data_IF_683491569377
#
_entry.id   IF_683491569377
#
_cell.length_a   1.000
_cell.length_b   1.000
_cell.length_c   1.000
_cell.angle_alpha   90.00
_cell.angle_beta   90.00
_cell.angle_gamma   90.00
#
_symmetry.space_group_name_H-M   'P 1'
#
loop_
_entity.id
_entity.type
_entity.pdbx_description
1 polymer ?
#
# COMPACT_ATOMS: atom_id res chain seq x y z
N UNK A 1 -32.52 7.03 7.45
CA UNK A 1 -32.13 6.03 8.87
C UNK A 1 -31.14 6.43 10.06
N UNK A 2 -30.08 7.36 9.68
CA UNK A 2 -30.02 7.46 11.41
C UNK A 2 -31.01 8.43 12.24
N UNK A 3 -31.61 9.12 11.59
CA UNK A 3 -32.74 10.16 12.64
C UNK A 3 -33.80 9.20 12.85
N UNK A 4 -33.81 8.01 13.38
CA UNK A 4 -34.94 7.34 13.62
C UNK A 4 -34.90 7.05 15.31
N UNK A 5 -33.63 6.49 15.93
CA UNK A 5 -33.53 6.32 17.04
C UNK A 5 -31.79 6.08 16.95
N UNK A 6 -31.79 7.19 18.39
CA UNK A 6 -30.55 6.73 19.24
C UNK A 6 -29.38 6.04 19.17
N UNK A 7 -30.07 4.73 19.67
CA UNK A 7 -29.52 3.47 19.81
C UNK A 7 -28.99 3.14 18.49
N UNK A 8 -29.90 2.96 17.05
CA UNK A 8 -29.57 2.73 16.28
C UNK A 8 -28.53 3.45 15.39
N UNK A 9 -28.06 4.99 15.60
CA UNK A 9 -27.29 5.91 15.58
C UNK A 9 -25.54 4.86 16.13
N UNK A 10 -26.20 4.87 16.96
CA UNK A 10 -24.74 4.58 18.18
C UNK A 10 -24.15 3.39 17.54
N UNK A 11 -24.81 2.30 17.02
CA UNK A 11 -24.41 1.17 16.63
C UNK A 11 -23.66 1.32 15.32
N UNK A 12 -24.43 2.30 14.11
CA UNK A 12 -24.47 2.32 12.77
C UNK A 12 -22.84 3.15 12.20
N UNK A 13 -22.94 4.22 13.67
CA UNK A 13 -21.95 5.09 13.21
C UNK A 13 -20.73 4.98 13.06
N UNK A 14 -20.12 4.36 14.45
CA UNK A 14 -18.82 3.27 14.00
C UNK A 14 -18.81 2.63 12.54
N UNK A 15 -19.83 2.08 12.45
CA UNK A 15 -19.42 0.75 11.03
C UNK A 15 -19.03 1.90 9.89
N UNK A 16 -20.22 2.46 9.32
CA UNK A 16 -20.10 3.48 8.48
C UNK A 16 -18.79 4.06 8.40
N UNK A 17 -18.26 4.91 8.88
CA UNK A 17 -16.81 5.82 8.89
C UNK A 17 -15.44 4.76 9.81
N UNK A 18 -15.78 3.31 10.07
CA UNK A 18 -14.61 2.43 10.30
C UNK A 18 -13.37 2.82 8.72
N UNK A 19 -13.74 2.68 7.86
CA UNK A 19 -13.20 3.25 6.62
C UNK A 19 -13.74 4.26 5.96
N UNK A 20 -13.15 5.04 5.58
CA UNK A 20 -13.07 6.68 4.53
C UNK A 20 -12.12 6.20 3.45
N UNK A 21 -12.66 7.03 2.45
CA UNK A 21 -12.11 7.29 1.15
C UNK A 21 -12.53 9.31 0.90
N UNK A 22 -10.98 9.38 0.97
CA UNK A 22 -10.98 11.52 0.51
C UNK A 22 -10.34 11.03 -0.63
N UNK A 23 -11.38 11.54 -1.66
CA UNK A 23 -11.24 12.14 -2.94
C UNK A 23 -11.68 12.88 -3.69
N UNK A 24 -12.16 13.40 -4.73
CA UNK A 24 -12.40 14.92 -5.22
C UNK A 24 -14.00 14.88 -4.97
N UNK A 25 -14.71 13.87 -5.04
CA UNK A 25 -16.13 14.00 -4.04
C UNK A 25 -16.19 14.14 -2.76
N UNK A 26 -16.15 13.11 -2.51
CA UNK A 26 -15.93 13.09 -0.86
C UNK A 26 -15.33 14.13 0.28
N UNK A 27 -14.20 14.59 -0.28
CA UNK A 27 -12.83 15.07 0.67
C UNK A 27 -13.87 16.02 1.65
N UNK A 28 -14.63 17.33 1.00
CA UNK A 28 -14.97 18.33 1.54
C UNK A 28 -15.80 18.08 2.40
N UNK A 29 -16.91 16.94 2.09
CA UNK A 29 -18.08 16.26 2.87
C UNK A 29 -16.88 16.15 4.13
N UNK A 30 -16.03 15.09 4.22
CA UNK A 30 -15.13 15.12 5.61
C UNK A 30 -14.55 16.30 6.07
N UNK A 31 -13.97 17.32 5.33
CA UNK A 31 -13.21 18.41 6.12
C UNK A 31 -14.86 19.19 6.84
N UNK A 32 -15.74 19.14 6.57
CA UNK A 32 -17.22 19.68 6.79
C UNK A 32 -17.25 18.58 8.21
N UNK A 33 -17.34 17.17 8.44
CA UNK A 33 -17.37 16.58 9.59
C UNK A 33 -16.67 16.30 10.41
N UNK A 34 -15.27 17.04 10.22
CA UNK A 34 -13.83 17.02 11.09
C UNK A 34 -14.37 18.01 12.04
N UNK A 35 -15.28 19.39 11.55
CA UNK A 35 -15.22 20.10 12.35
C UNK A 35 -16.40 20.14 13.51
N UNK A 36 -17.11 19.19 13.41
CA UNK A 36 -18.21 18.93 14.30
C UNK A 36 -17.91 18.64 15.76
N UNK A 37 -18.47 19.22 16.65
CA UNK A 37 -18.00 18.59 18.15
C UNK A 37 -17.71 17.52 18.72
N UNK A 38 -18.79 16.84 17.78
CA UNK A 38 -19.05 15.15 18.27
C UNK A 38 -18.67 14.37 16.91
N UNK A 39 -17.72 14.71 15.79
CA UNK A 39 -17.16 13.76 15.19
C UNK A 39 -17.63 12.69 14.65
N UNK A 40 -17.67 12.05 14.13
CA UNK A 40 -17.73 10.50 13.81
C UNK A 40 -16.60 9.89 13.07
N UNK A 41 -15.77 10.85 12.81
CA UNK A 41 -14.44 10.44 12.48
C UNK A 41 -14.05 9.88 13.08
N UNK A 42 -13.97 10.13 14.47
CA UNK A 42 -13.17 9.18 15.75
C UNK A 42 -13.40 7.36 15.70
N UNK A 43 -14.27 7.20 14.44
CA UNK A 43 -14.59 6.09 14.43
C UNK A 43 -13.33 5.36 13.65
N UNK A 44 -12.76 6.36 12.53
CA UNK A 44 -11.84 5.74 11.47
C UNK A 44 -10.84 4.76 12.15
N UNK A 45 -10.71 3.48 11.53
CA UNK A 45 -9.83 2.90 11.95
C UNK A 45 -8.68 2.57 10.06
N UNK A 46 -9.45 3.06 9.04
CA UNK A 46 -8.49 3.18 7.73
C UNK A 46 -8.82 4.17 7.14
N UNK A 47 -7.90 5.17 6.66
CA UNK A 47 -7.86 6.10 5.68
C UNK A 47 -7.38 5.76 4.41
N UNK A 48 -8.25 5.59 3.50
CA UNK A 48 -7.47 6.02 1.81
C UNK A 48 -7.64 7.30 1.29
N UNK A 49 -6.23 7.67 1.26
CA UNK A 49 -6.30 9.19 0.10
C UNK A 49 -5.61 9.00 -1.61
N UNK A 50 -6.68 9.60 -1.62
CA UNK A 50 -6.50 9.05 -3.22
C UNK A 50 -6.30 10.65 -3.50
N UNK A 51 -6.75 11.52 -3.23
CA UNK A 51 -6.74 12.81 -3.83
C UNK A 51 -5.44 13.38 -3.52
N UNK A 52 -4.67 13.77 -4.74
CA UNK A 52 -3.24 14.36 -4.53
C UNK A 52 -3.54 16.13 -4.33
N UNK A 53 -4.52 16.83 -4.13
CA UNK A 53 -5.02 17.99 -4.87
C UNK A 53 -5.34 19.18 -3.34
N UNK A 54 -5.25 18.47 -2.25
CA UNK A 54 -5.33 18.98 -0.85
C UNK A 54 -4.75 20.01 -0.59
N UNK A 55 -5.56 21.17 -0.35
CA UNK A 55 -5.07 22.25 0.67
C UNK A 55 -4.63 22.12 2.31
N UNK A 56 -3.79 22.14 2.40
CA UNK A 56 -3.09 21.38 4.07
C UNK A 56 -3.84 22.00 4.92
N UNK A 57 -4.67 23.48 5.08
CA UNK A 57 -5.62 23.38 6.32
C UNK A 57 -6.87 22.68 6.39
N UNK A 58 -7.28 22.42 5.06
CA UNK A 58 -8.36 21.35 5.25
C UNK A 58 -7.81 19.71 5.70
N UNK A 59 -6.32 19.28 5.37
CA UNK A 59 -6.08 18.25 5.46
C UNK A 59 -5.50 18.48 7.11
N UNK A 60 -5.25 19.28 7.38
CA UNK A 60 -5.00 19.62 9.01
C UNK A 60 -6.15 19.10 9.69
N UNK A 61 -7.07 19.85 9.53
CA UNK A 61 -8.84 19.68 9.82
C UNK A 61 -9.20 18.27 10.04
N UNK A 62 -9.07 16.94 9.09
CA UNK A 62 -9.48 15.85 8.71
C UNK A 62 -7.95 15.39 9.90
N UNK A 63 -7.00 15.39 9.43
CA UNK A 63 -6.09 14.71 10.48
C UNK A 63 -5.76 14.54 11.65
N UNK A 64 -6.20 15.77 12.30
CA UNK A 64 -6.25 16.03 13.89
C UNK A 64 -7.38 15.40 14.73
N UNK A 65 -8.48 14.51 13.85
CA UNK A 65 -9.68 13.71 14.39
C UNK A 65 -9.48 11.90 14.04
N UNK A 66 -8.32 11.87 13.14
CA UNK A 66 -8.21 11.03 12.86
C UNK A 66 -6.89 10.45 13.55
N UNK A 67 -7.06 10.19 14.68
CA UNK A 67 -6.34 9.43 16.29
C UNK A 67 -6.25 8.16 16.25
N UNK A 68 -7.46 7.47 15.30
CA UNK A 68 -7.68 6.11 15.95
C UNK A 68 -6.97 4.97 14.49
N UNK A 69 -6.28 5.80 13.81
CA UNK A 69 -6.32 5.01 12.47
C UNK A 69 -4.89 3.81 12.56
N UNK A 70 -5.34 2.60 12.35
CA UNK A 70 -4.19 1.64 12.20
C UNK A 70 -3.63 1.44 10.98
N UNK A 71 -4.09 1.54 9.31
CA UNK A 71 -3.95 1.60 8.54
C UNK A 71 -4.23 2.69 7.59
N UNK A 72 -3.47 3.31 6.20
CA UNK A 72 -3.42 4.27 5.58
C UNK A 72 -2.89 3.72 4.08
N UNK A 73 -3.50 4.84 3.08
CA UNK A 73 -3.38 4.25 2.01
C UNK A 73 -3.30 5.70 1.35
N UNK A 74 -2.28 6.14 0.78
CA UNK A 74 -1.83 7.37 -0.23
C UNK A 74 -0.16 7.41 -0.56
N UNK A 75 -0.28 9.17 -0.70
CA UNK A 75 1.28 9.17 -1.04
C UNK A 75 1.78 9.96 0.46
N UNK A 76 2.96 9.25 0.07
CA UNK A 76 4.13 9.24 1.16
C UNK A 76 3.93 10.85 1.95
N UNK A 77 4.21 11.54 1.16
CA UNK A 77 3.86 13.37 1.46
C UNK A 77 2.84 13.44 2.44
N UNK A 78 1.47 13.01 2.72
CA UNK A 78 0.23 13.22 3.50
C UNK A 78 0.39 12.06 4.64
N UNK A 79 0.95 10.66 4.30
CA UNK A 79 1.31 10.14 6.00
C UNK A 79 2.59 11.36 6.35
N UNK A 80 3.23 11.62 6.43
CA UNK A 80 4.49 12.83 6.99
C UNK A 80 3.73 13.36 7.24
N UNK A 81 2.83 14.24 6.51
CA UNK A 81 1.72 15.55 7.36
C UNK A 81 1.04 15.15 8.32
N UNK A 82 0.28 13.97 7.99
CA UNK A 82 -0.33 13.35 9.45
C UNK A 82 0.49 12.88 10.34
N UNK A 83 1.53 13.02 10.09
CA UNK A 83 2.44 12.37 11.37
C UNK A 83 3.18 13.13 12.23
N UNK A 84 3.38 14.28 11.67
CA UNK A 84 3.57 15.74 12.12
C UNK A 84 2.41 16.43 13.03
N UNK A 85 1.35 16.09 12.38
CA UNK A 85 0.15 16.70 12.94
C UNK A 85 -0.59 16.09 14.10
N UNK A 86 -0.30 14.70 14.06
CA UNK A 86 -0.81 13.50 15.09
C UNK A 86 0.53 12.67 16.52
N UNK A 87 0.26 13.59 17.41
CA UNK A 87 1.20 13.19 18.42
C UNK A 87 1.50 11.91 18.85
N UNK A 88 0.67 10.87 18.37
CA UNK A 88 0.45 9.48 18.85
C UNK A 88 -0.10 8.51 17.77
N UNK A 89 0.09 8.94 16.23
CA UNK A 89 -0.17 7.81 15.22
C UNK A 89 0.62 6.24 15.33
N UNK A 90 -0.51 5.40 15.44
CA UNK A 90 -0.08 4.23 15.62
C UNK A 90 -0.39 3.11 14.30
N UNK A 91 -0.09 3.52 13.35
CA UNK A 91 -0.01 2.89 12.02
C UNK A 91 0.49 1.29 11.96
N UNK A 92 -0.29 0.81 12.00
CA UNK A 92 0.28 -1.12 11.87
C UNK A 92 0.22 -1.28 10.36
N UNK A 93 0.23 -0.58 9.58
CA UNK A 93 0.68 -1.10 7.99
C UNK A 93 0.00 0.73 7.42
N UNK A 94 0.80 0.78 6.12
CA UNK A 94 0.94 1.51 5.14
C UNK A 94 0.76 0.90 3.90
N UNK A 95 0.11 1.68 2.93
CA UNK A 95 0.24 1.51 1.30
C UNK A 95 0.18 2.74 0.70
N UNK A 96 1.91 3.18 0.55
CA UNK A 96 2.32 4.18 -0.41
C UNK A 96 2.10 4.31 -1.66
N UNK A 97 1.21 5.10 -1.88
CA UNK A 97 0.89 5.27 -3.55
C UNK A 97 1.28 6.16 -4.63
N UNK A 98 2.89 6.77 -4.12
CA UNK A 98 3.63 6.98 -4.98
C UNK A 98 4.91 6.39 -4.98
N UNK A 99 5.51 6.75 -6.10
CA UNK A 99 6.61 6.29 -6.64
C UNK A 99 7.75 6.47 -5.16
N UNK A 100 8.50 5.34 -4.85
CA UNK A 100 9.33 5.28 -4.02
C UNK A 100 10.69 6.01 -4.24
N UNK A 101 10.73 6.41 -5.89
CA UNK A 101 11.94 7.89 -5.64
C UNK A 101 11.49 9.25 -5.36
N UNK A 102 10.17 9.29 -4.86
CA UNK A 102 9.73 10.33 -4.09
C UNK A 102 9.71 10.39 -2.32
N UNK A 103 10.05 9.56 -2.03
CA UNK A 103 10.53 9.05 -0.46
C UNK A 103 10.87 10.97 0.23
N UNK A 104 10.33 11.76 0.77
CA UNK A 104 10.85 12.68 1.31
C UNK A 104 11.35 12.45 2.56
N UNK A 105 12.28 13.47 3.01
CA UNK A 105 12.84 13.24 4.55
C UNK A 105 11.26 13.70 5.56
N UNK A 106 11.18 12.32 6.17
CA UNK A 106 9.97 12.24 7.03
C UNK A 106 9.26 10.90 7.02
N UNK A 107 9.50 9.73 5.94
CA UNK A 107 8.49 8.85 5.91
C UNK A 107 9.56 7.39 6.76
N UNK A 108 10.51 7.93 6.37
CA UNK A 108 11.55 6.19 6.97
C UNK A 108 11.63 6.01 8.50
N UNK A 109 11.08 7.00 9.26
CA UNK A 109 10.48 6.62 10.77
C UNK A 109 9.32 6.17 10.91
N UNK A 110 8.93 6.39 10.23
CA UNK A 110 6.91 5.68 10.40
C UNK A 110 6.89 4.16 9.73
N UNK A 111 7.74 4.46 8.66
CA UNK A 111 8.24 2.78 7.96
C UNK A 111 8.45 1.84 8.70
N UNK A 112 9.98 2.62 9.91
CA UNK A 112 10.39 1.99 10.39
C UNK A 112 9.56 0.97 11.36
N UNK A 113 8.56 1.48 11.78
CA UNK A 113 7.31 1.38 13.12
C UNK A 113 5.92 0.36 12.37
N UNK A 114 6.47 0.45 11.05
CA UNK A 114 5.11 -0.27 10.29
C UNK A 114 5.29 -1.94 10.40
N UNK A 115 4.19 -2.82 10.79
CA UNK A 115 4.21 -4.49 10.62
C UNK A 115 4.02 -4.62 8.96
N UNK A 116 3.02 -4.25 8.29
CA UNK A 116 2.83 -4.25 7.30
C UNK A 116 3.24 -3.04 6.38
N UNK A 117 4.01 -3.04 4.80
CA UNK A 117 4.03 -2.21 4.47
C UNK A 117 4.04 -2.95 2.67
N UNK A 118 3.33 -1.75 1.91
CA UNK A 118 2.72 -2.07 0.57
C UNK A 118 3.32 -0.83 -0.58
N UNK A 119 4.48 -0.99 -1.32
CA UNK A 119 5.05 -0.14 -1.83
C UNK A 119 4.95 -0.21 -3.67
N UNK A 120 5.04 0.76 -3.96
CA UNK A 120 5.25 0.92 -5.90
C UNK A 120 6.48 0.86 -6.15
N UNK A 121 6.87 0.07 -6.97
CA UNK A 121 8.38 -0.16 -7.35
C UNK A 121 8.02 -0.02 -9.24
N UNK A 122 8.92 0.58 -9.72
CA UNK A 122 9.07 1.19 -11.11
C UNK A 122 9.97 0.21 -11.63
N UNK A 123 9.89 -0.15 -12.37
CA UNK A 123 10.42 -1.60 -13.00
C UNK A 123 11.75 -0.67 -14.09
N UNK A 124 12.51 0.43 -14.06
CA UNK A 124 13.18 1.12 -14.77
C UNK A 124 14.89 0.56 -13.98
N UNK A 125 15.17 1.03 -14.66
CA UNK A 125 17.16 0.76 -14.81
C UNK A 125 17.91 1.90 -13.81
N UNK A 126 18.10 1.26 -12.93
CA UNK A 126 19.05 2.11 -12.17
C UNK A 126 19.39 3.06 -10.67
N UNK A 127 17.84 3.13 -10.45
CA UNK A 127 17.65 4.22 -9.63
C UNK A 127 17.09 3.58 -8.07
N UNK A 128 18.38 3.58 -7.23
CA UNK A 128 18.04 3.34 -5.86
C UNK A 128 16.99 4.29 -4.96
N UNK A 129 16.31 3.04 -4.35
CA UNK A 129 15.20 3.82 -3.90
C UNK A 129 15.17 4.50 -2.72
N UNK A 130 16.78 4.47 -2.18
CA UNK A 130 16.92 5.48 -0.86
C UNK A 130 16.09 4.88 0.74
N UNK A 131 15.04 4.10 0.50
CA UNK A 131 14.51 3.61 1.61
C UNK A 131 15.26 2.30 2.26
N UNK A 132 16.21 2.19 3.34
CA UNK A 132 16.66 1.14 3.82
C UNK A 132 15.47 0.90 4.90
N UNK A 133 15.05 -0.37 5.01
CA UNK A 133 14.32 -1.48 5.80
C UNK A 133 15.16 -2.01 6.87
N UNK A 134 16.56 -1.83 7.08
CA UNK A 134 17.30 -2.75 7.63
C UNK A 134 17.00 -2.82 9.14
N UNK A 135 16.76 -1.33 9.96
CA UNK A 135 15.93 -1.29 11.03
C UNK A 135 14.66 -1.24 10.99
N UNK A 136 14.04 -1.40 10.34
CA UNK A 136 12.27 -1.38 10.23
C UNK A 136 11.84 -3.06 11.11
N UNK A 137 11.18 -2.68 11.39
CA UNK A 137 9.39 -3.75 12.20
C UNK A 137 9.01 -4.71 11.22
N UNK A 138 9.15 -4.45 10.06
CA UNK A 138 8.33 -4.29 8.77
C UNK A 138 8.10 -6.29 9.18
N UNK A 139 7.08 -7.20 8.67
CA UNK A 139 7.28 -8.70 9.26
C UNK A 139 6.42 -8.68 7.69
N UNK A 140 5.41 -8.03 6.86
CA UNK A 140 4.82 -8.25 5.02
C UNK A 140 5.12 -7.06 4.72
N UNK A 141 5.71 -7.51 3.57
CA UNK A 141 5.95 -6.46 2.76
C UNK A 141 5.04 -6.71 1.46
N UNK A 142 4.40 -5.54 0.88
CA UNK A 142 3.93 -6.05 -0.50
C UNK A 142 4.61 -4.81 -1.59
N UNK A 143 5.04 -5.79 -2.92
CA UNK A 143 5.55 -4.61 -3.66
C UNK A 143 5.04 -4.63 -4.76
N UNK A 144 4.09 -3.90 -5.53
CA UNK A 144 3.78 -3.47 -6.66
C UNK A 144 4.54 -3.43 -7.44
N UNK A 145 5.05 -4.26 -8.61
CA UNK A 145 6.25 -3.84 -9.31
C UNK A 145 5.71 -3.53 -10.87
N UNK A 146 5.63 -2.20 -11.02
CA UNK A 146 4.95 -1.27 -12.28
C UNK A 146 5.78 -1.09 -13.07
N UNK A 147 4.79 -0.66 -14.61
CA UNK A 147 5.74 -0.99 -15.91
C UNK A 147 4.61 -0.09 -16.84
N UNK A 148 4.75 1.17 -16.85
CA UNK A 148 3.92 2.03 -17.85
C UNK A 148 4.39 1.75 -19.53
N UNK A 149 5.35 0.61 -19.69
CA UNK A 149 5.48 0.80 -21.10
C UNK A 149 4.36 -0.83 -22.00
N UNK A 150 4.23 -0.05 -23.01
CA UNK A 150 3.57 -0.82 -23.99
C UNK A 150 3.69 -2.66 -23.97
N UNK A 151 5.20 -2.75 -24.11
CA UNK A 151 6.51 -3.66 -23.85
C UNK A 151 6.93 -3.71 -22.99
N UNK A 152 7.53 -4.88 -22.24
CA UNK A 152 8.54 -4.75 -21.59
C UNK A 152 9.38 -5.53 -21.98
N UNK A 153 11.00 -5.45 -22.34
CA UNK A 153 11.91 -6.47 -22.77
C UNK A 153 12.18 -6.78 -21.37
N UNK A 154 12.34 -7.85 -21.27
CA UNK A 154 12.10 -8.48 -20.03
C UNK A 154 13.36 -8.71 -19.48
N UNK A 155 14.18 -8.93 -20.56
CA UNK A 155 16.00 -9.15 -19.93
C UNK A 155 16.43 -8.06 -19.32
N UNK A 156 16.27 -6.82 -19.77
CA UNK A 156 16.20 -5.64 -19.17
C UNK A 156 15.72 -4.94 -18.50
N UNK A 157 14.54 -6.11 -17.44
CA UNK A 157 14.06 -5.75 -15.96
C UNK A 157 15.14 -5.84 -15.22
N UNK A 158 15.28 -4.96 -14.12
CA UNK A 158 16.20 -4.73 -13.22
C UNK A 158 15.19 -4.99 -11.98
N UNK A 159 15.29 -6.15 -11.21
CA UNK A 159 14.75 -6.02 -10.18
C UNK A 159 15.34 -5.84 -8.80
N UNK A 160 16.90 -5.28 -9.17
CA UNK A 160 17.33 -5.19 -7.76
C UNK A 160 16.80 -3.67 -7.25
N UNK A 161 16.35 -2.84 -6.92
CA UNK A 161 15.34 -1.81 -5.96
C UNK A 161 14.92 -2.81 -5.36
N UNK A 162 13.53 -3.89 -5.85
CA UNK A 162 12.33 -4.41 -4.86
C UNK A 162 13.37 -5.55 -4.61
N UNK A 163 14.38 -5.97 -4.96
CA UNK A 163 14.66 -7.72 -4.08
C UNK A 163 15.90 -7.11 -3.16
N UNK A 164 16.26 -5.68 -2.78
CA UNK A 164 16.63 -4.73 -2.05
C UNK A 164 15.93 -4.88 -0.96
N UNK A 165 14.77 -3.92 -0.88
CA UNK A 165 14.09 -3.95 -0.14
C UNK A 165 13.42 -5.45 0.41
N UNK A 166 13.04 -6.28 -0.57
CA UNK A 166 12.30 -7.51 0.24
C UNK A 166 13.71 -8.45 1.00
N UNK A 167 14.90 -8.01 0.89
CA UNK A 167 16.10 -8.72 2.05
C UNK A 167 16.98 -7.55 3.00
N UNK A 168 16.45 -6.38 3.00
CA UNK A 168 16.20 -5.57 3.62
C UNK A 168 15.97 -6.02 5.08
N UNK A 169 14.80 -5.91 5.69
CA UNK A 169 13.99 -6.42 6.55
C UNK A 169 14.30 -7.56 7.23
N UNK A 170 14.97 -7.12 8.72
CA UNK A 170 15.29 -8.83 9.63
C UNK A 170 14.34 -9.49 10.06
N UNK A 171 13.18 -8.28 10.48
CA UNK A 171 11.75 -9.37 11.03
C UNK A 171 10.90 -10.14 9.34
N UNK A 172 10.89 -10.01 8.51
CA UNK A 172 10.30 -9.99 7.48
C UNK A 172 10.28 -11.55 7.24
N UNK A 173 8.80 -11.90 7.35
CA UNK A 173 8.25 -13.08 7.33
C UNK A 173 7.71 -13.59 6.37
N UNK A 174 6.88 -12.16 5.61
CA UNK A 174 6.64 -12.57 3.57
C UNK A 174 7.25 -11.43 2.88
N UNK A 175 7.09 -10.99 1.80
CA UNK A 175 7.38 -10.30 0.85
C UNK A 175 6.40 -11.18 -0.50
N UNK A 176 5.82 -10.41 -0.65
CA UNK A 176 4.54 -10.22 -1.92
C UNK A 176 5.00 -9.37 -2.99
N UNK A 177 5.28 -10.10 -4.41
CA UNK A 177 5.60 -9.60 -5.58
C UNK A 177 4.65 -9.85 -6.46
N UNK A 178 3.83 -8.24 -7.28
CA UNK A 178 2.77 -8.09 -7.85
C UNK A 178 3.38 -7.43 -9.03
N UNK A 179 3.49 -7.93 -10.00
CA UNK A 179 3.69 -7.49 -10.92
C UNK A 179 2.37 -6.93 -11.59
N UNK A 180 2.35 -5.61 -11.90
CA UNK A 180 1.50 -4.36 -12.50
C UNK A 180 2.26 -4.02 -14.06
N UNK A 181 1.92 -4.81 -14.74
CA UNK A 181 2.42 -4.51 -16.54
C UNK A 181 0.98 -4.51 -17.23
N UNK A 182 1.26 -3.26 -18.24
CA UNK A 182 0.20 -3.66 -19.51
C UNK A 182 -0.79 -4.59 -19.82
N UNK A 183 0.04 -5.45 -20.24
CA UNK A 183 -0.06 -6.71 -20.90
C UNK A 183 -0.05 -7.85 -19.97
N UNK A 184 -0.43 -8.80 -19.96
CA UNK A 184 -0.74 -10.30 -18.98
C UNK A 184 0.53 -10.93 -19.14
N UNK A 185 0.78 -11.00 -20.50
CA UNK A 185 2.11 -11.60 -21.17
C UNK A 185 3.43 -11.10 -20.15
N UNK A 186 3.83 -9.35 -20.21
CA UNK A 186 4.64 -8.98 -19.46
C UNK A 186 4.27 -9.36 -17.65
N UNK A 187 3.22 -9.94 -17.06
CA UNK A 187 3.13 -9.84 -15.98
C UNK A 187 3.55 -11.68 -15.51
N UNK A 188 3.46 -12.05 -16.33
CA UNK A 188 4.11 -13.39 -16.57
C UNK A 188 5.17 -13.81 -16.42
N UNK A 189 5.84 -13.08 -17.30
CA UNK A 189 7.57 -12.96 -17.23
C UNK A 189 7.86 -12.09 -16.06
N UNK A 190 7.51 -11.29 -15.57
CA UNK A 190 8.23 -10.13 -14.81
C UNK A 190 8.05 -11.45 -13.77
N UNK A 191 6.71 -12.09 -13.29
CA UNK A 191 6.28 -13.09 -12.02
C UNK A 191 7.62 -14.36 -11.99
N UNK A 192 8.07 -14.39 -13.33
CA UNK A 192 8.98 -15.93 -13.49
C UNK A 192 10.27 -15.29 -13.10
N UNK A 193 10.52 -14.34 -13.59
CA UNK A 193 12.03 -13.72 -13.02
C UNK A 193 12.14 -13.95 -11.78
N UNK A 194 11.00 -12.74 -10.98
CA UNK A 194 10.95 -13.20 -9.51
C UNK A 194 11.12 -13.93 -8.79
N UNK A 195 10.18 -15.24 -9.28
CA UNK A 195 10.13 -16.71 -8.85
C UNK A 195 11.86 -17.32 -9.47
N UNK A 196 12.12 -16.69 -10.50
CA UNK A 196 13.92 -17.36 -10.76
C UNK A 196 14.59 -16.84 -9.30
N UNK A 197 14.93 -15.71 -9.55
CA UNK A 197 15.64 -15.00 -8.35
C UNK A 197 15.34 -15.74 -6.88
N UNK A 198 14.27 -16.17 -6.48
CA UNK A 198 13.76 -16.53 -5.37
C UNK A 198 14.32 -17.97 -5.08
N UNK A 199 14.44 -18.56 -6.13
CA UNK A 199 14.97 -19.95 -6.19
C UNK A 199 16.31 -20.00 -5.94
N UNK A 200 17.12 -19.07 -6.92
CA UNK A 200 18.98 -18.85 -6.78
C UNK A 200 19.18 -18.88 -5.26
N UNK A 201 18.07 -18.07 -4.80
CA UNK A 201 18.20 -17.32 -3.19
C UNK A 201 18.17 -18.57 -2.03
N UNK A 202 17.48 -19.85 -2.28
CA UNK A 202 16.51 -20.55 -1.26
C UNK A 202 15.62 -19.59 -0.27
N UNK A 203 15.01 -18.36 -1.05
CA UNK A 203 14.50 -17.64 0.18
C UNK A 203 12.98 -18.53 0.07
N UNK A 204 12.23 -18.90 1.03
CA UNK A 204 11.17 -19.13 1.64
C UNK A 204 10.27 -17.69 1.50
N UNK A 205 10.64 -16.92 2.17
CA UNK A 205 9.78 -15.71 2.31
C UNK A 205 9.12 -14.98 1.26
N UNK A 206 9.45 -15.17 -0.06
CA UNK A 206 9.03 -14.72 -1.74
C UNK A 206 7.70 -15.46 -2.08
N UNK A 207 6.95 -14.66 -1.89
CA UNK A 207 5.72 -14.91 -2.81
C UNK A 207 5.14 -14.17 -4.04
N UNK A 208 4.81 -14.57 -4.95
CA UNK A 208 4.37 -13.96 -5.94
C UNK A 208 2.85 -13.98 -6.31
N UNK A 209 2.04 -12.97 -6.76
CA UNK A 209 1.02 -12.89 -7.27
C UNK A 209 0.98 -12.11 -8.86
N UNK A 210 0.65 -13.21 -9.70
CA UNK A 210 0.78 -13.29 -11.13
C UNK A 210 -0.21 -12.84 -11.49
N UNK A 211 -1.93 -12.44 -10.80
CA UNK A 211 -2.87 -11.99 -11.48
C UNK A 211 -2.80 -10.37 -12.21
N UNK A 212 -3.42 -11.24 -13.34
CA UNK A 212 -2.89 -10.26 -14.28
C UNK A 212 -4.84 -8.91 -13.76
N UNK A 213 -3.99 -7.87 -13.37
CA UNK A 213 -4.93 -6.68 -13.05
C UNK A 213 -4.61 -5.68 -13.99
N UNK A 214 -5.69 -5.16 -15.09
CA UNK A 214 -5.79 -4.38 -16.05
C UNK A 214 -5.90 -3.05 -14.90
N UNK A 215 -4.86 -1.75 -15.13
CA UNK A 215 -4.72 -0.74 -14.35
C UNK A 215 -5.00 0.49 -15.94
N UNK A 216 -5.21 -0.02 -17.10
CA UNK A 216 -5.16 0.41 -18.04
C UNK A 216 -6.75 0.06 -19.33
N UNK A 217 -7.13 1.06 -19.10
CA UNK A 217 -8.60 0.85 -19.99
C UNK A 217 -8.31 1.62 -21.06
N UNK A 218 -8.84 0.98 -22.62
CA UNK A 218 -8.42 1.99 -24.01
C UNK A 218 -9.65 2.95 -24.17
N UNK A 219 -10.95 3.07 -23.42
CA UNK A 219 -11.57 3.84 -23.12
C UNK A 219 -11.65 4.84 -21.81
N UNK A 220 -10.77 4.89 -21.14
CA UNK A 220 -10.67 5.31 -19.84
C UNK A 220 -9.67 5.52 -19.21
N UNK A 221 -8.57 5.20 -20.20
CA UNK A 221 -7.14 5.84 -19.34
C UNK A 221 -7.02 5.04 -18.57
N UNK A 222 -5.92 5.30 -17.68
CA UNK A 222 -5.60 4.73 -16.60
C UNK A 222 -6.37 4.85 -15.25
N UNK A 223 -6.37 3.82 -14.38
CA UNK A 223 -7.03 3.29 -13.23
C UNK A 223 -6.66 3.59 -11.90
N UNK A 224 -5.31 4.34 -11.74
CA UNK A 224 -4.97 3.90 -10.41
C UNK A 224 -5.83 4.15 -8.91
N UNK A 225 -6.77 5.11 -9.20
CA UNK A 225 -7.18 5.45 -7.94
C UNK A 225 -8.10 3.87 -7.72
N UNK A 226 -9.14 3.21 -8.12
CA UNK A 226 -10.16 2.64 -8.17
C UNK A 226 -8.88 1.32 -7.66
N UNK A 227 -7.64 1.14 -8.58
CA UNK A 227 -7.35 0.00 -7.88
C UNK A 227 -6.23 -0.04 -6.67
N UNK A 228 -6.10 1.29 -5.97
CA UNK A 228 -5.73 1.54 -4.83
C UNK A 228 -6.36 1.57 -3.76
N UNK A 229 -7.91 2.37 -4.24
CA UNK A 229 -9.35 1.38 -3.24
C UNK A 229 -9.25 0.22 -3.07
N UNK A 230 -9.24 -0.34 -4.23
CA UNK A 230 -9.34 -2.03 -3.93
C UNK A 230 -8.62 -2.55 -3.33
N UNK A 231 -6.75 -2.31 -3.75
CA UNK A 231 -6.02 -3.07 -2.86
C UNK A 231 -6.45 -2.77 -0.95
N UNK A 232 -6.73 -1.28 -0.80
CA UNK A 232 -7.00 -0.55 0.41
C UNK A 232 -8.18 -1.72 1.21
N UNK A 233 -9.50 -1.82 0.37
CA UNK A 233 -10.39 -2.47 0.91
C UNK A 233 -9.95 -3.55 1.30
N UNK A 234 -9.21 -4.36 0.37
CA UNK A 234 -8.59 -6.14 0.56
C UNK A 234 -8.28 -6.47 1.40
N UNK A 235 -7.66 -5.25 2.86
CA UNK A 235 -7.32 -5.49 3.59
C UNK A 235 -5.43 -6.21 4.12
N UNK A 236 -6.15 -7.12 5.14
CA UNK A 236 -5.24 -8.21 5.46
C UNK A 236 -5.37 -9.06 4.34
N UNK A 237 -5.78 -9.99 3.53
CA UNK A 237 -6.20 -10.97 2.30
C UNK A 237 -5.25 -10.86 1.45
N UNK A 238 -4.79 -9.27 0.94
CA UNK A 238 -3.65 -9.20 0.14
C UNK A 238 -2.67 -9.19 0.49
N UNK A 239 -1.83 -9.18 1.76
CA UNK A 239 -0.67 -9.32 2.45
C UNK A 239 -0.56 -11.20 2.22
N UNK A 240 -1.54 -11.76 2.40
CA UNK A 240 -1.83 -13.31 2.70
C UNK A 240 -1.98 -13.98 1.32
N UNK A 241 -2.11 -12.95 -0.01
CA UNK A 241 -2.20 -13.77 -1.35
C UNK A 241 -1.46 -14.18 -2.11
N UNK A 242 -0.97 -14.91 -2.89
CA UNK A 242 -0.45 -15.35 -4.10
C UNK A 242 0.17 -16.80 -4.13
N UNK A 243 1.36 -17.06 -4.31
CA UNK A 243 1.91 -18.32 -4.41
C UNK A 243 3.29 -18.28 -3.99
N UNK A 244 3.91 -19.49 -3.14
CA UNK A 244 5.23 -19.13 -2.91
C UNK A 244 6.02 -19.18 -3.67
N UNK A 245 7.05 -18.71 -4.00
CA UNK A 245 8.18 -18.46 -5.63
C UNK A 245 8.94 -20.14 -4.98
N UNK A 246 9.79 -19.91 -3.85
CA UNK A 246 10.16 -21.21 -3.55
C UNK A 246 9.77 -21.99 -2.55
N UNK A 247 9.62 -23.28 -2.74
CA UNK A 247 9.79 -23.91 -1.15
C UNK A 247 10.96 -25.12 -1.42
N UNK A 248 11.43 -25.71 -0.41
CA UNK A 248 12.56 -26.84 -0.24
C UNK A 248 11.39 -28.02 -0.80
N UNK A 249 11.71 -28.59 -1.72
CA UNK A 249 11.13 -30.16 -1.71
C UNK A 249 11.33 -30.89 -0.91
N UNK A 250 10.48 -31.64 0.12
CA UNK A 250 10.72 -32.95 1.25
C UNK A 250 11.63 -33.84 0.15
N UNK A 251 12.86 -34.08 1.18
CA UNK A 251 13.51 -35.06 1.04
C UNK A 251 12.55 -36.35 0.76
N UNK A 252 12.69 -37.04 -0.22
CA UNK A 252 12.04 -38.51 -0.49
C UNK A 252 13.17 -39.27 0.20
N UNK A 253 12.20 -39.97 1.51
CA UNK A 253 13.16 -41.12 2.36
C UNK A 253 13.65 -42.14 1.36
N UNK A 254 14.60 -42.22 0.88
CA UNK A 254 14.56 -43.46 0.19
C UNK A 254 14.98 -44.83 0.98
#
# INVERSE_FOLDING_TARGET
>A
LCLVCSNFRAVVTPILYEHIALDDDTYQYFVATSRLPATPLVHTRSVVLVYEQYSKQSFESIARVLLNISAFTGPSRALAEMFHLVDRLTLSSAHLTDLTFGFKLGVTEMVHRLTRLHLLCELRQGRDMGLDLSSSHVEYLALDLLSYRRTIDVESVDLSPSTSLALSPLRLRRALFRPRCVRQIDVQRVAQKVVEWAKNRCDQRIYVDDTFVPFRAADRGWHWEELEKRDAMEGDSLWLGGRQAWYPQPRSLG
#
